data_IF_095918368835
#
_entry.id   IF_095918368835
#
_cell.length_a   1.000
_cell.length_b   1.000
_cell.length_c   1.000
_cell.angle_alpha   90.00
_cell.angle_beta   90.00
_cell.angle_gamma   90.00
#
_symmetry.space_group_name_H-M   'P 1'
#
loop_
_entity.id
_entity.type
_entity.pdbx_description
1 polymer ?
#
# COMPACT_ATOMS: atom_id res chain seq x y z
N UNK A 1 -23.56 8.54 -7.14
CA UNK A 1 -23.28 10.01 -7.53
C UNK A 1 -24.13 9.92 -8.91
N UNK A 2 -23.38 8.31 -9.92
CA UNK A 2 -23.55 8.27 -10.97
C UNK A 2 -25.40 8.02 -11.54
N UNK A 3 -26.53 7.47 -10.19
CA UNK A 3 -27.52 7.05 -10.63
C UNK A 3 -28.62 8.19 -10.50
N UNK A 4 -28.00 9.67 -9.84
CA UNK A 4 -28.80 10.97 -10.36
C UNK A 4 -28.64 11.36 -11.50
N UNK A 5 -26.99 11.25 -11.54
CA UNK A 5 -27.01 11.97 -13.44
C UNK A 5 -27.38 11.39 -14.41
N UNK A 6 -27.56 10.10 -14.58
CA UNK A 6 -28.11 9.20 -15.43
C UNK A 6 -29.51 9.37 -16.04
N UNK A 7 -30.66 9.48 -14.32
CA UNK A 7 -31.69 9.57 -14.23
C UNK A 7 -32.30 11.27 -14.84
N UNK A 8 -31.26 12.20 -14.56
CA UNK A 8 -31.30 13.43 -15.19
C UNK A 8 -31.42 13.64 -16.94
N UNK A 9 -30.42 13.06 -17.13
CA UNK A 9 -30.43 12.86 -18.43
C UNK A 9 -31.16 12.35 -18.92
N UNK A 10 -31.57 10.85 -18.49
CA UNK A 10 -32.81 10.07 -19.44
C UNK A 10 -34.19 11.11 -19.65
N UNK A 11 -34.28 11.61 -17.99
CA UNK A 11 -35.34 13.01 -18.46
C UNK A 11 -34.89 14.19 -19.32
N UNK A 12 -34.25 14.80 -20.00
CA UNK A 12 -33.36 15.45 -20.67
C UNK A 12 -34.27 14.98 -21.93
N UNK A 13 -32.99 14.22 -22.33
CA UNK A 13 -33.71 13.05 -23.43
C UNK A 13 -35.17 13.00 -23.81
N UNK A 14 -35.74 12.57 -23.27
CA UNK A 14 -37.22 12.41 -22.89
C UNK A 14 -37.86 13.33 -23.38
N UNK A 15 -37.20 15.00 -22.75
CA UNK A 15 -38.11 15.75 -22.79
C UNK A 15 -37.65 16.36 -24.30
N UNK A 16 -36.71 16.28 -24.62
CA UNK A 16 -35.81 16.55 -26.03
C UNK A 16 -36.67 16.08 -27.13
N UNK A 17 -37.17 14.72 -27.06
CA UNK A 17 -38.15 14.41 -27.90
C UNK A 17 -39.39 14.69 -28.18
N UNK A 18 -40.02 15.22 -27.14
CA UNK A 18 -41.28 15.51 -27.19
C UNK A 18 -41.33 17.07 -27.47
N UNK A 19 -40.12 17.95 -27.37
CA UNK A 19 -39.88 19.21 -27.81
C UNK A 19 -39.85 18.87 -29.62
N UNK A 20 -39.22 17.89 -29.87
CA UNK A 20 -39.08 17.76 -31.55
C UNK A 20 -40.45 17.34 -31.78
N UNK A 21 -40.99 16.50 -31.22
CA UNK A 21 -42.47 15.95 -31.96
C UNK A 21 -43.68 17.74 -32.37
N UNK A 22 -43.09 17.97 -30.98
CA UNK A 22 -44.23 19.55 -31.19
C UNK A 22 -43.52 20.36 -32.15
N UNK A 23 -42.11 20.07 -32.41
CA UNK A 23 -41.70 21.34 -33.40
C UNK A 23 -41.94 20.68 -34.94
N UNK A 24 -42.22 19.17 -35.03
CA UNK A 24 -42.83 18.91 -36.04
C UNK A 24 -43.98 19.18 -36.61
N UNK A 25 -44.96 19.26 -35.63
CA UNK A 25 -46.39 19.60 -35.26
C UNK A 25 -46.66 20.92 -35.95
N UNK A 26 -45.62 21.92 -35.05
CA UNK A 26 -45.50 23.22 -35.70
C UNK A 26 -45.06 23.71 -36.89
N UNK A 27 -44.06 22.65 -37.67
CA UNK A 27 -43.92 22.82 -39.13
C UNK A 27 -45.09 22.47 -40.00
N UNK A 28 -45.48 21.71 -39.47
CA UNK A 28 -47.06 20.61 -40.50
C UNK A 28 -48.17 21.63 -40.44
N UNK A 29 -48.34 22.84 -39.11
CA UNK A 29 -49.13 23.84 -39.27
C UNK A 29 -49.15 25.25 -40.36
N UNK A 30 -47.84 25.63 -39.88
CA UNK A 30 -46.95 26.50 -40.82
C UNK A 30 -47.21 26.13 -42.44
N UNK A 31 -46.76 24.75 -42.41
CA UNK A 31 -47.11 24.79 -43.91
C UNK A 31 -48.59 24.26 -44.34
N UNK A 32 -49.49 23.93 -44.19
CA UNK A 32 -51.29 23.69 -43.90
C UNK A 32 -51.43 25.46 -44.20
N UNK A 33 -51.15 26.41 -42.74
CA UNK A 33 -51.40 27.53 -43.40
C UNK A 33 -50.62 28.82 -44.02
N UNK A 34 -49.43 27.69 -44.89
CA UNK A 34 -49.09 28.47 -46.59
C UNK A 34 -49.94 28.15 -47.08
N UNK A 35 -50.54 26.86 -47.75
CA UNK A 35 -51.15 26.54 -48.53
C UNK A 35 -52.76 26.78 -48.55
N UNK A 36 -53.37 27.07 -47.32
CA UNK A 36 -54.32 28.00 -46.68
C UNK A 36 -54.50 29.72 -47.55
N UNK A 37 -52.99 30.25 -47.59
CA UNK A 37 -52.90 31.48 -47.50
C UNK A 37 -52.70 31.33 -49.25
N UNK A 38 -51.88 30.81 -49.93
CA UNK A 38 -52.04 30.46 -51.30
C UNK A 38 -53.57 30.30 -52.05
N UNK A 39 -54.16 29.41 -51.20
CA UNK A 39 -55.18 29.46 -52.03
C UNK A 39 -56.36 31.00 -51.59
N UNK A 40 -56.15 31.79 -50.52
CA UNK A 40 -56.96 32.72 -50.61
C UNK A 40 -56.54 33.65 -51.78
N UNK A 41 -54.99 33.84 -51.65
CA UNK A 41 -54.35 34.64 -52.84
C UNK A 41 -55.03 34.48 -54.08
N UNK A 42 -55.28 33.12 -54.35
CA UNK A 42 -55.99 32.91 -55.50
C UNK A 42 -57.36 33.48 -55.72
N UNK A 43 -58.39 33.03 -54.79
CA UNK A 43 -59.26 33.63 -55.00
C UNK A 43 -59.91 34.77 -54.84
N UNK A 44 -59.22 35.48 -54.13
CA UNK A 44 -58.88 37.11 -54.09
C UNK A 44 -58.22 37.84 -55.41
N UNK A 45 -57.42 37.28 -56.30
CA UNK A 45 -57.33 37.50 -57.95
C UNK A 45 -58.90 36.74 -58.08
N UNK A 46 -59.44 36.16 -58.00
CA UNK A 46 -60.42 35.61 -58.41
C UNK A 46 -61.57 36.47 -58.43
N UNK A 47 -61.90 37.08 -57.57
CA UNK A 47 -62.96 38.30 -56.71
C UNK A 47 -62.59 39.66 -57.70
N UNK A 48 -61.64 39.71 -58.02
CA UNK A 48 -61.61 41.40 -59.03
C UNK A 48 -61.39 42.45 -58.04
N UNK A 49 -61.86 43.29 -58.15
CA UNK A 49 -61.20 44.75 -57.19
C UNK A 49 -61.73 44.26 -55.65
N UNK A 50 -62.73 43.94 -55.83
CA UNK A 50 -63.19 43.61 -53.96
C UNK A 50 -62.17 42.59 -53.12
N UNK A 51 -61.67 41.84 -54.22
CA UNK A 51 -60.50 41.01 -53.83
C UNK A 51 -59.01 41.47 -53.15
N UNK A 52 -58.96 42.79 -53.53
CA UNK A 52 -57.41 43.60 -53.22
C UNK A 52 -56.82 43.89 -51.89
N UNK A 53 -58.21 43.90 -50.79
CA UNK A 53 -57.50 43.71 -49.77
C UNK A 53 -57.30 42.51 -48.72
N UNK A 54 -58.05 41.49 -49.25
CA UNK A 54 -57.93 39.98 -49.40
C UNK A 54 -56.35 39.28 -49.81
N UNK A 55 -56.05 40.32 -50.56
CA UNK A 55 -54.46 39.78 -51.57
C UNK A 55 -53.49 40.04 -50.47
N UNK A 56 -53.40 41.05 -50.06
CA UNK A 56 -52.62 41.76 -49.12
C UNK A 56 -52.85 41.18 -47.70
N UNK A 57 -54.02 40.92 -47.33
CA UNK A 57 -54.25 39.60 -45.93
C UNK A 57 -53.20 38.29 -46.63
N UNK A 58 -53.39 37.59 -47.51
CA UNK A 58 -53.02 36.04 -47.87
C UNK A 58 -51.45 36.25 -47.99
N UNK A 59 -51.18 37.83 -48.13
CA UNK A 59 -49.64 37.50 -48.71
C UNK A 59 -48.85 37.59 -47.36
N UNK A 60 -49.68 38.06 -46.04
CA UNK A 60 -49.18 38.98 -44.86
C UNK A 60 -48.46 37.15 -44.14
N UNK A 61 -50.29 36.49 -44.07
CA UNK A 61 -50.27 34.96 -43.96
C UNK A 61 -49.45 34.27 -44.19
N UNK A 62 -48.82 34.27 -45.78
CA UNK A 62 -48.43 33.63 -46.34
C UNK A 62 -46.51 33.23 -45.24
N UNK A 63 -46.52 34.79 -45.47
CA UNK A 63 -44.92 35.35 -45.17
C UNK A 63 -44.65 34.50 -43.43
N UNK A 64 -45.98 34.84 -42.64
CA UNK A 64 -45.60 34.24 -41.37
C UNK A 64 -45.75 33.00 -41.09
N UNK A 65 -46.12 32.66 -41.97
CA UNK A 65 -46.02 30.72 -42.22
C UNK A 65 -44.96 30.39 -42.91
N UNK A 66 -44.20 31.08 -43.37
CA UNK A 66 -42.95 31.11 -44.14
C UNK A 66 -41.76 30.99 -43.06
N UNK A 67 -41.69 32.49 -42.10
CA UNK A 67 -41.16 32.53 -41.13
C UNK A 67 -41.17 31.26 -39.70
N UNK A 68 -42.94 30.69 -39.89
CA UNK A 68 -42.80 30.27 -38.74
C UNK A 68 -42.30 28.50 -38.57
N UNK A 69 -42.09 28.13 -40.30
CA UNK A 69 -41.31 27.12 -40.86
C UNK A 69 -40.19 27.01 -40.39
N UNK A 70 -39.74 28.17 -40.73
CA UNK A 70 -38.32 28.19 -40.39
C UNK A 70 -37.33 28.36 -39.26
N UNK A 71 -38.54 29.27 -38.21
CA UNK A 71 -38.24 29.29 -37.01
C UNK A 71 -38.44 27.78 -36.38
N UNK A 72 -39.50 26.97 -36.85
CA UNK A 72 -39.53 25.46 -36.44
C UNK A 72 -38.03 24.77 -36.99
N UNK A 73 -37.64 25.15 -37.93
CA UNK A 73 -36.41 24.36 -38.42
C UNK A 73 -35.15 24.53 -37.58
N UNK A 74 -35.32 25.56 -37.36
CA UNK A 74 -33.89 25.78 -36.44
C UNK A 74 -33.69 25.47 -35.01
N UNK A 75 -35.19 25.32 -34.13
CA UNK A 75 -35.79 24.88 -32.76
C UNK A 75 -35.21 23.12 -33.29
N UNK A 76 -35.71 22.43 -34.34
CA UNK A 76 -35.40 21.59 -34.41
C UNK A 76 -33.45 20.63 -34.57
N UNK A 77 -33.05 21.68 -35.18
CA UNK A 77 -31.78 21.78 -35.53
C UNK A 77 -30.58 22.16 -34.21
N UNK A 78 -31.48 22.38 -33.55
CA UNK A 78 -30.79 23.15 -32.25
C UNK A 78 -31.02 22.15 -31.31
N UNK A 79 -32.48 21.55 -31.04
CA UNK A 79 -32.36 19.82 -30.20
C UNK A 79 -31.81 19.28 -30.92
N UNK A 80 -31.20 18.74 -31.81
CA UNK A 80 -30.36 17.59 -32.60
C UNK A 80 -29.02 17.94 -32.04
N UNK A 81 -28.50 19.17 -32.07
CA UNK A 81 -27.06 19.40 -31.47
C UNK A 81 -27.04 19.34 -29.99
N UNK A 82 -28.78 19.95 -29.45
CA UNK A 82 -28.02 19.20 -27.72
C UNK A 82 -28.13 17.60 -26.96
N UNK A 83 -28.86 17.01 -28.28
CA UNK A 83 -28.79 15.87 -27.91
C UNK A 83 -27.18 14.96 -28.33
N UNK A 84 -26.87 15.54 -29.12
CA UNK A 84 -25.25 14.63 -29.66
C UNK A 84 -24.49 15.54 -28.55
N UNK A 85 -24.88 16.86 -27.92
CA UNK A 85 -23.61 17.42 -26.55
C UNK A 85 -24.59 16.65 -25.31
N UNK A 86 -25.32 15.94 -24.97
CA UNK A 86 -26.08 15.07 -24.07
C UNK A 86 -25.18 14.03 -24.20
N UNK A 87 -25.46 13.55 -25.04
CA UNK A 87 -24.55 12.22 -25.60
C UNK A 87 -22.71 12.10 -25.63
N UNK A 88 -22.26 12.90 -25.88
CA UNK A 88 -20.70 12.89 -25.92
C UNK A 88 -20.61 13.44 -24.13
N UNK A 89 -21.60 14.24 -23.51
CA UNK A 89 -21.48 14.58 -21.98
C UNK A 89 -21.60 13.04 -21.10
N UNK A 90 -22.13 12.41 -21.56
CA UNK A 90 -22.56 11.09 -20.94
C UNK A 90 -21.53 10.47 -20.83
N UNK A 91 -20.60 10.03 -22.20
CA UNK A 91 -19.41 9.17 -22.22
C UNK A 91 -18.27 9.65 -21.11
N UNK A 92 -18.24 11.33 -21.17
CA UNK A 92 -17.47 11.29 -20.39
C UNK A 92 -17.41 11.13 -18.87
N UNK A 93 -18.68 11.18 -18.62
CA UNK A 93 -19.32 11.14 -17.73
C UNK A 93 -18.77 9.95 -16.89
N UNK A 94 -19.15 8.73 -18.05
CA UNK A 94 -19.16 7.48 -17.84
C UNK A 94 -17.39 6.70 -17.30
N UNK A 95 -16.19 7.90 -18.37
CA UNK A 95 -14.86 7.53 -18.31
C UNK A 95 -14.99 8.51 -16.89
N UNK A 96 -15.36 9.13 -16.30
CA UNK A 96 -14.48 9.71 -14.81
C UNK A 96 -15.20 9.23 -13.77
N UNK A 97 -16.52 8.30 -13.89
CA UNK A 97 -16.95 7.10 -13.07
C UNK A 97 -16.08 6.13 -12.97
N UNK A 98 -15.54 5.55 -14.30
CA UNK A 98 -14.75 4.39 -14.14
C UNK A 98 -13.36 4.91 -13.16
N UNK A 99 -13.08 5.99 -13.68
CA UNK A 99 -11.78 6.42 -12.94
C UNK A 99 -11.96 6.32 -11.41
N UNK A 100 -13.02 7.14 -11.03
CA UNK A 100 -13.48 6.84 -9.76
C UNK A 100 -13.42 5.78 -8.66
N UNK A 101 -13.96 4.48 -9.60
CA UNK A 101 -14.12 3.73 -8.85
C UNK A 101 -12.55 2.85 -8.99
N UNK A 102 -11.65 2.72 -10.14
CA UNK A 102 -9.92 2.75 -9.89
C UNK A 102 -9.66 3.40 -8.45
N UNK A 103 -9.68 4.16 -8.34
CA UNK A 103 -8.82 5.15 -7.26
C UNK A 103 -10.15 4.64 -5.72
N UNK A 104 -11.09 4.38 -6.01
CA UNK A 104 -11.72 3.66 -4.55
C UNK A 104 -10.82 2.43 -4.47
N UNK A 105 -10.44 1.56 -5.41
CA UNK A 105 -9.92 0.16 -5.38
C UNK A 105 -8.52 0.65 -5.29
N UNK A 106 -7.72 1.58 -5.60
CA UNK A 106 -6.33 2.47 -4.97
C UNK A 106 -6.23 2.39 -3.30
N UNK A 107 -7.71 2.90 -2.88
CA UNK A 107 -7.43 2.92 -1.62
C UNK A 107 -7.75 2.61 -0.82
N UNK A 108 -8.53 1.35 -1.33
CA UNK A 108 -8.57 0.25 -0.44
C UNK A 108 -7.65 -0.79 -0.20
N UNK A 109 -6.74 -0.66 -1.16
CA UNK A 109 -5.43 -1.51 -1.55
C UNK A 109 -4.14 -0.70 -0.51
N UNK A 110 -4.48 0.46 -0.60
CA UNK A 110 -3.19 1.28 0.87
C UNK A 110 -3.80 1.18 1.80
N UNK A 111 -5.29 0.92 2.29
CA UNK A 111 -5.64 0.74 3.74
C UNK A 111 -5.21 -0.38 3.96
N UNK A 112 -5.39 -1.78 3.19
CA UNK A 112 -4.75 -3.16 3.69
C UNK A 112 -3.27 -3.11 3.78
N UNK A 113 -2.35 -2.18 2.78
CA UNK A 113 -0.90 -2.05 3.46
C UNK A 113 -0.38 -1.13 4.13
N UNK A 114 -1.46 -0.75 5.16
CA UNK A 114 -1.36 0.52 6.08
C UNK A 114 -1.89 -1.07 7.26
N UNK A 115 -2.32 -1.83 6.96
CA UNK A 115 -2.90 -2.93 8.13
C UNK A 115 -2.03 -3.95 8.21
N UNK A 116 -1.57 -3.95 7.25
CA UNK A 116 0.01 -5.07 7.07
C UNK A 116 1.35 -4.44 7.81
N UNK A 117 1.59 -2.85 7.56
CA UNK A 117 2.74 -2.03 8.28
C UNK A 117 2.32 -2.06 9.79
N UNK A 118 1.24 -1.94 10.30
CA UNK A 118 0.92 -2.22 11.77
C UNK A 118 0.90 -3.41 12.30
N UNK A 119 0.67 -4.39 11.38
CA UNK A 119 0.96 -5.74 12.16
C UNK A 119 2.66 -6.10 12.01
N UNK A 120 3.48 -5.80 10.99
CA UNK A 120 4.35 -5.62 11.30
C UNK A 120 5.49 -4.77 12.01
N UNK A 121 4.70 -3.73 12.26
CA UNK A 121 5.45 -2.81 13.28
C UNK A 121 5.38 -3.55 15.01
N UNK A 122 4.29 -4.17 15.01
CA UNK A 122 3.96 -4.71 16.13
C UNK A 122 4.77 -5.63 16.37
N UNK A 123 5.31 -6.97 15.34
CA UNK A 123 6.32 -7.90 15.55
C UNK A 123 7.42 -7.34 15.86
N UNK A 124 8.13 -6.14 15.17
CA UNK A 124 9.65 -5.58 15.33
C UNK A 124 9.14 -5.06 16.91
N UNK A 125 8.08 -4.61 17.22
CA UNK A 125 8.39 -4.07 18.24
C UNK A 125 8.33 -5.24 19.57
N UNK A 126 7.84 -5.97 19.48
CA UNK A 126 7.86 -7.43 20.09
C UNK A 126 9.59 -7.75 20.04
N UNK A 127 10.08 -8.22 19.11
CA UNK A 127 11.07 -8.37 18.74
C UNK A 127 12.27 -7.64 19.55
N UNK A 128 11.88 -6.31 18.98
CA UNK A 128 12.87 -5.13 20.13
C UNK A 128 12.67 -5.50 21.30
N UNK A 129 11.77 -5.16 21.93
CA UNK A 129 11.61 -6.02 23.77
C UNK A 129 12.13 -6.99 24.13
N UNK A 130 12.33 -7.93 23.09
CA UNK A 130 13.38 -9.35 23.51
C UNK A 130 14.48 -8.83 23.34
N UNK A 131 15.06 -8.08 22.32
CA UNK A 131 16.50 -8.31 22.32
C UNK A 131 17.05 -7.04 23.44
N UNK A 132 16.32 -6.59 23.76
CA UNK A 132 16.77 -5.62 25.18
C UNK A 132 17.37 -6.43 26.14
N UNK A 133 16.47 -7.13 26.91
CA UNK A 133 16.93 -7.83 28.32
C UNK A 133 18.28 -8.80 27.36
N UNK A 134 18.02 -9.19 26.46
CA UNK A 134 19.26 -10.27 26.24
C UNK A 134 20.61 -9.13 25.28
N UNK A 135 20.31 -7.80 25.45
CA UNK A 135 21.61 -7.08 25.89
C UNK A 135 22.07 -7.11 27.06
N UNK A 136 21.18 -6.98 27.90
CA UNK A 136 21.08 -6.35 29.21
C UNK A 136 22.19 -7.65 29.83
N UNK A 137 21.63 -8.95 29.44
CA UNK A 137 22.24 -10.35 30.02
C UNK A 137 24.08 -10.26 29.46
N UNK A 138 24.09 -9.87 27.77
CA UNK A 138 25.10 -9.49 27.57
C UNK A 138 26.13 -8.80 28.38
N UNK A 139 25.64 -7.68 28.90
CA UNK A 139 26.34 -6.68 29.55
C UNK A 139 26.89 -7.31 31.02
N UNK A 140 25.81 -7.98 31.43
CA UNK A 140 26.07 -8.11 32.63
C UNK A 140 27.08 -9.65 32.56
N UNK A 141 27.08 -10.53 31.91
CA UNK A 141 28.20 -11.28 31.46
C UNK A 141 29.56 -10.99 31.40
N UNK A 142 29.86 -10.04 30.65
CA UNK A 142 30.67 -9.03 30.46
C UNK A 142 31.20 -8.56 31.43
N UNK A 143 30.47 -7.71 32.41
CA UNK A 143 31.24 -7.34 33.81
C UNK A 143 31.37 -8.69 34.69
N UNK A 144 31.00 -9.42 34.62
CA UNK A 144 31.62 -10.60 35.41
C UNK A 144 32.81 -11.00 34.21
N UNK A 145 32.96 -11.23 33.28
CA UNK A 145 34.49 -11.59 33.23
C UNK A 145 35.59 -10.84 33.36
N UNK A 146 35.14 -9.09 32.92
CA UNK A 146 35.92 -8.55 33.80
C UNK A 146 36.36 -8.49 35.06
N UNK A 147 35.49 -8.40 36.32
CA UNK A 147 36.00 -8.97 37.34
C UNK A 147 36.62 -10.33 37.64
N UNK A 148 36.39 -11.50 37.07
CA UNK A 148 36.98 -12.77 36.39
C UNK A 148 38.55 -12.35 36.03
N UNK A 149 38.71 -11.56 35.34
CA UNK A 149 40.21 -11.23 34.82
C UNK A 149 41.02 -10.63 35.94
N UNK A 150 40.07 -9.43 36.47
CA UNK A 150 40.57 -9.34 37.70
C UNK A 150 41.29 -9.35 38.47
N UNK A 151 40.14 -10.73 39.49
CA UNK A 151 40.36 -11.71 40.78
C UNK A 151 41.72 -13.00 39.71
N UNK A 152 41.90 -12.95 38.13
CA UNK A 152 42.39 -13.94 37.96
C UNK A 152 44.36 -13.46 38.10
N UNK A 153 44.25 -11.75 37.57
CA UNK A 153 45.54 -10.97 37.38
C UNK A 153 45.83 -10.84 39.23
N UNK A 154 45.17 -10.99 39.98
CA UNK A 154 45.32 -10.65 41.12
C UNK A 154 46.24 -11.79 42.13
N UNK A 155 45.37 -12.92 42.01
CA UNK A 155 45.53 -14.60 42.01
C UNK A 155 47.41 -14.45 41.46
N UNK A 156 47.45 -14.39 39.91
CA UNK A 156 48.88 -14.34 39.52
C UNK A 156 50.00 -13.48 39.80
N UNK A 157 49.37 -12.52 40.31
CA UNK A 157 50.73 -11.52 41.24
C UNK A 157 50.65 -11.71 43.09
N UNK A 158 49.71 -12.65 43.20
CA UNK A 158 49.81 -13.46 44.17
C UNK A 158 51.03 -14.84 44.43
N UNK A 159 50.36 -15.69 43.42
CA UNK A 159 51.29 -16.75 43.16
C UNK A 159 53.09 -16.34 42.92
N UNK A 160 53.15 -15.11 41.66
CA UNK A 160 54.82 -14.76 41.74
C UNK A 160 55.42 -14.09 43.09
N UNK A 161 54.42 -13.66 43.71
CA UNK A 161 54.93 -13.02 45.35
C UNK A 161 55.34 -14.35 46.21
N UNK A 162 54.75 -15.46 46.17
CA UNK A 162 54.93 -16.44 46.99
C UNK A 162 56.30 -17.61 46.39
N UNK A 163 56.40 -17.65 45.05
CA UNK A 163 57.48 -18.23 44.01
C UNK A 163 58.14 -17.59 44.76
N UNK A 164 58.74 -15.94 44.48
CA UNK A 164 59.82 -15.31 44.76
C UNK A 164 60.30 -15.79 46.59
N UNK A 165 59.06 -15.78 47.25
CA UNK A 165 59.63 -15.93 48.64
C UNK A 165 60.13 -17.19 48.92
N UNK A 166 59.75 -18.41 47.97
CA UNK A 166 59.73 -19.78 48.37
C UNK A 166 61.40 -19.93 47.21
N UNK A 167 61.60 -18.94 46.54
CA UNK A 167 63.44 -18.97 45.82
C UNK A 167 64.09 -18.64 46.85
N UNK A 168 63.58 -17.66 47.26
CA UNK A 168 64.30 -16.83 49.03
C UNK A 168 64.89 -17.79 50.43
N UNK A 169 63.82 -18.51 50.43
CA UNK A 169 64.08 -19.63 51.30
C UNK A 169 64.91 -20.73 50.82
N UNK A 170 65.28 -21.32 49.58
CA UNK A 170 65.61 -21.80 48.93
C UNK A 170 66.99 -21.63 48.54
N UNK A 171 66.76 -20.35 48.60
CA UNK A 171 68.87 -19.69 48.99
C UNK A 171 69.46 -19.75 50.30
N UNK A 172 68.84 -20.00 50.97
CA UNK A 172 69.43 -19.66 52.48
C UNK A 172 69.66 -21.12 52.84
N UNK A 173 69.18 -22.54 52.01
CA UNK A 173 69.80 -23.52 52.25
C UNK A 173 71.31 -23.36 51.14
N UNK A 174 72.22 -23.23 52.44
CA UNK A 174 73.62 -23.68 52.10
C UNK A 174 73.87 -25.05 51.45
N UNK A 175 74.16 -25.57 50.76
CA UNK A 175 74.50 -26.78 50.61
C UNK A 175 76.08 -26.89 51.01
N UNK A 176 76.57 -27.09 52.16
CA UNK A 176 78.41 -27.18 51.91
C UNK A 176 78.47 -28.33 50.75
N UNK A 177 79.59 -27.99 49.69
CA UNK A 177 80.33 -28.78 48.76
C UNK A 177 80.84 -29.23 50.19
N UNK A 178 80.35 -30.41 50.82
CA UNK A 178 81.18 -31.30 51.23
C UNK A 178 81.79 -32.43 50.34
N UNK A 179 82.51 -32.13 49.51
CA UNK A 179 83.32 -33.27 48.56
C UNK A 179 84.04 -33.97 49.26
N UNK A 180 83.55 -34.89 50.20
CA UNK A 180 83.86 -35.89 51.22
C UNK A 180 83.42 -37.39 50.73
N UNK A 181 84.25 -38.38 50.37
CA UNK A 181 83.92 -39.92 49.59
C UNK A 181 83.03 -40.36 50.17
N UNK A 182 81.77 -40.54 49.59
CA UNK A 182 80.59 -41.11 50.24
C UNK A 182 80.72 -42.66 49.87
N UNK A 183 81.14 -43.07 51.44
CA UNK A 183 81.24 -44.28 52.04
C UNK A 183 79.75 -44.76 51.34
N UNK A 184 80.00 -45.98 50.47
CA UNK A 184 78.63 -46.74 50.73
C UNK A 184 78.04 -47.16 51.60
N UNK A 185 76.50 -46.89 51.57
CA UNK A 185 75.79 -47.19 52.79
C UNK A 185 74.69 -48.51 51.95
N UNK A 186 74.69 -49.69 52.39
CA UNK A 186 73.86 -50.75 51.46
C UNK A 186 72.62 -50.50 52.13
N UNK A 187 72.04 -50.82 50.74
CA UNK A 187 70.63 -50.12 51.42
C UNK A 187 70.15 -51.40 50.87
N UNK A 188 69.32 -52.67 52.01
CA UNK A 188 68.72 -53.96 51.69
C UNK A 188 67.98 -53.98 50.71
N UNK A 189 67.71 -54.80 49.43
CA UNK A 189 67.07 -55.43 48.57
C UNK A 189 65.54 -55.04 49.14
N UNK A 190 64.60 -54.32 48.77
CA UNK A 190 63.20 -54.10 48.39
C UNK A 190 62.44 -55.15 47.43
N UNK A 191 61.53 -56.09 47.82
CA UNK A 191 61.34 -57.40 46.68
C UNK A 191 59.56 -56.52 45.67
N UNK A 192 59.80 -56.66 44.74
CA UNK A 192 58.69 -56.31 43.66
C UNK A 192 57.29 -56.41 44.00
N UNK A 193 56.79 -55.36 44.08
CA UNK A 193 54.89 -55.18 44.30
C UNK A 193 54.93 -55.89 42.93
N UNK A 194 53.55 -57.09 43.14
CA UNK A 194 52.49 -57.11 41.95
C UNK A 194 52.70 -56.29 41.31
N UNK A 195 52.12 -56.25 40.00
CA UNK A 195 50.87 -55.11 38.93
C UNK A 195 49.48 -55.39 39.34
N UNK A 196 49.24 -54.02 39.57
CA UNK A 196 47.92 -54.21 39.58
C UNK A 196 46.99 -54.04 38.27
N UNK A 197 45.88 -55.11 37.85
CA UNK A 197 45.37 -54.91 37.18
C UNK A 197 44.89 -53.81 36.74
N UNK A 198 44.73 -52.90 35.28
CA UNK A 198 43.75 -52.07 35.63
C UNK A 198 42.41 -52.38 35.29
N UNK A 199 40.74 -51.77 35.70
CA UNK A 199 39.88 -52.25 35.22
C UNK A 199 39.22 -51.16 33.48
N UNK A 200 38.67 -51.48 33.18
CA UNK A 200 38.45 -50.37 31.99
C UNK A 200 37.76 -49.11 32.05
N UNK A 201 38.25 -48.54 31.23
CA UNK A 201 37.81 -46.94 31.32
C UNK A 201 36.21 -47.08 30.97
N UNK A 202 35.39 -46.45 32.44
CA UNK A 202 33.92 -45.92 31.92
C UNK A 202 33.62 -45.31 30.49
N UNK A 203 32.70 -45.74 29.75
CA UNK A 203 32.30 -44.39 28.56
C UNK A 203 31.41 -43.71 28.79
N UNK A 204 32.70 -42.20 28.61
CA UNK A 204 31.62 -41.14 29.16
C UNK A 204 30.78 -41.46 27.57
N UNK A 205 29.30 -41.31 28.11
CA UNK A 205 28.21 -40.88 27.87
C UNK A 205 28.04 -39.53 27.18
N UNK A 206 27.83 -38.51 26.27
CA UNK A 206 28.12 -37.66 25.79
C UNK A 206 27.25 -37.91 24.64
N UNK A 207 25.95 -37.57 24.69
CA UNK A 207 25.14 -36.30 23.86
C UNK A 207 23.97 -36.35 24.08
N UNK A 208 23.42 -35.11 23.82
CA UNK A 208 21.95 -34.53 23.73
C UNK A 208 21.36 -33.99 25.07
N UNK A 209 22.04 -32.53 25.19
CA UNK A 209 21.53 -31.40 26.41
C UNK A 209 21.05 -30.35 25.85
N UNK A 210 21.75 -29.82 24.52
CA UNK A 210 21.92 -28.41 23.87
C UNK A 210 20.62 -28.27 22.68
N UNK A 211 19.42 -28.69 22.89
CA UNK A 211 18.64 -27.83 22.07
C UNK A 211 17.42 -27.54 22.61
N UNK A 212 17.05 -26.12 22.69
CA UNK A 212 15.74 -25.28 23.15
C UNK A 212 16.75 -24.78 24.57
N UNK A 213 16.92 -23.09 24.16
CA UNK A 213 16.36 -22.16 24.79
C UNK A 213 16.93 -21.20 24.11
#
# INVERSE_FOLDING_TARGET
>A
MGSNVAKTRAKITDSSGKISDITHVINGIAFQTNILALNAEVEAVRGGEQGRGFAVVASEVRSLAQRSAQAAKEIAELIAESEVNVQVGDKQVQQSSEAMETIITAIAHVSDLIGEINAATDEQTQGITQVGPAVHELDGVTQQNAALVQESSAAVAQLDRQSHDLSKVVDLFQLEDDNGPISAMSIPAVKPITAVKLLPAARADNNDGWEKF
#
